data_IF_422062226156
#
_entry.id   IF_422062226156
#
_cell.length_a   1.000
_cell.length_b   1.000
_cell.length_c   1.000
_cell.angle_alpha   90.00
_cell.angle_beta   90.00
_cell.angle_gamma   90.00
#
_symmetry.space_group_name_H-M   'P 1'
#
loop_
_entity.id
_entity.type
_entity.pdbx_description
1 polymer ?
#
# COMPACT_ATOMS: atom_id res chain seq x y z
N UNK A 1 -1.48 -32.87 -70.20
CA UNK A 1 -2.62 -32.60 -69.93
C UNK A 1 -3.44 -32.01 -67.76
N UNK A 2 -3.14 -30.92 -67.74
CA UNK A 2 -4.26 -30.53 -66.44
C UNK A 2 -3.26 -30.91 -65.11
N UNK A 3 -2.67 -29.79 -63.85
CA UNK A 3 -3.46 -28.62 -63.41
C UNK A 3 -4.01 -28.89 -62.19
N UNK A 4 -3.54 -28.27 -61.11
CA UNK A 4 -4.15 -28.18 -59.97
C UNK A 4 -3.94 -28.71 -58.64
N UNK A 5 -3.50 -28.19 -57.34
CA UNK A 5 -3.04 -27.33 -56.89
C UNK A 5 -3.81 -27.34 -55.79
N UNK A 6 -3.15 -27.04 -54.45
CA UNK A 6 -3.63 -27.01 -52.88
C UNK A 6 -3.84 -27.94 -51.93
N UNK A 7 -3.23 -27.69 -50.97
CA UNK A 7 -2.84 -26.65 -50.29
C UNK A 7 -1.91 -27.09 -48.96
N UNK A 8 -1.03 -27.34 -48.52
CA UNK A 8 -0.80 -25.93 -47.41
C UNK A 8 -1.29 -26.27 -45.57
N UNK A 9 0.46 -26.57 -44.95
CA UNK A 9 0.13 -25.92 -43.58
C UNK A 9 1.39 -26.39 -42.74
N UNK A 10 2.36 -24.95 -43.52
CA UNK A 10 3.51 -25.04 -42.89
C UNK A 10 3.57 -24.29 -41.11
N UNK A 11 3.90 -25.34 -40.45
CA UNK A 11 4.06 -25.05 -39.12
C UNK A 11 5.28 -23.77 -39.06
N UNK A 12 4.76 -22.18 -38.93
CA UNK A 12 5.56 -21.35 -39.29
C UNK A 12 5.16 -21.31 -37.40
N UNK A 13 7.14 -21.75 -37.05
CA UNK A 13 7.43 -21.79 -35.60
C UNK A 13 7.79 -20.50 -35.70
N UNK A 14 6.98 -18.83 -34.82
CA UNK A 14 7.14 -18.39 -34.99
C UNK A 14 8.48 -17.81 -33.88
N UNK A 15 9.28 -17.71 -34.46
CA UNK A 15 10.63 -17.18 -33.50
C UNK A 15 10.03 -15.93 -32.89
N UNK A 16 10.09 -15.96 -31.40
CA UNK A 16 10.22 -14.71 -30.57
C UNK A 16 11.31 -13.80 -31.15
N UNK A 17 11.06 -12.57 -31.84
CA UNK A 17 11.73 -11.85 -31.97
C UNK A 17 12.35 -11.06 -31.06
N UNK A 18 13.20 -11.33 -30.10
CA UNK A 18 13.80 -11.05 -29.36
C UNK A 18 15.23 -10.52 -29.53
N UNK A 19 15.12 -9.18 -30.32
CA UNK A 19 16.70 -8.30 -29.86
C UNK A 19 16.93 -8.34 -28.65
N UNK A 20 18.01 -8.66 -28.09
CA UNK A 20 18.46 -8.49 -26.50
C UNK A 20 18.05 -7.31 -26.55
N UNK A 21 17.86 -6.78 -25.21
CA UNK A 21 17.90 -5.34 -24.89
C UNK A 21 20.01 -4.98 -25.06
N UNK A 22 19.43 -3.62 -25.59
CA UNK A 22 20.97 -3.50 -25.92
C UNK A 22 21.96 -2.85 -24.61
N UNK A 23 23.22 -2.47 -24.57
CA UNK A 23 23.61 -2.23 -23.24
C UNK A 23 23.22 -1.03 -22.54
N UNK A 24 22.18 -0.11 -23.78
CA UNK A 24 21.97 1.01 -23.20
C UNK A 24 20.71 0.75 -23.00
N UNK A 25 19.46 0.55 -23.21
CA UNK A 25 18.30 -0.46 -22.03
C UNK A 25 18.32 -0.93 -21.18
N UNK A 26 19.58 -1.65 -20.99
CA UNK A 26 20.13 -2.42 -19.67
C UNK A 26 20.63 -1.24 -19.15
N UNK A 27 21.09 -0.72 -19.24
CA UNK A 27 21.72 0.67 -18.31
C UNK A 27 21.11 1.49 -17.97
N UNK A 28 19.92 1.99 -18.70
CA UNK A 28 18.67 2.69 -18.47
C UNK A 28 17.53 2.33 -17.36
N UNK A 29 17.42 0.70 -17.81
CA UNK A 29 16.46 -0.12 -16.74
C UNK A 29 17.39 -0.21 -15.51
N UNK A 30 18.51 -0.64 -15.61
CA UNK A 30 19.48 -0.51 -13.93
C UNK A 30 19.20 1.01 -13.40
N UNK A 31 19.29 1.93 -14.19
CA UNK A 31 19.12 3.38 -13.90
C UNK A 31 18.23 3.76 -13.44
N UNK A 32 16.69 3.39 -13.63
CA UNK A 32 15.56 3.39 -13.63
C UNK A 32 14.93 2.71 -11.84
N UNK A 33 15.87 1.16 -12.09
CA UNK A 33 15.56 0.76 -10.60
C UNK A 33 16.41 1.02 -9.54
N UNK A 34 16.88 2.11 -9.69
CA UNK A 34 17.59 2.79 -8.52
C UNK A 34 17.36 4.44 -8.53
N UNK A 35 16.96 4.67 -9.35
CA UNK A 35 16.17 5.96 -9.30
C UNK A 35 14.43 6.11 -8.07
N UNK A 36 14.61 6.74 -7.28
CA UNK A 36 13.20 7.17 -6.51
C UNK A 36 11.98 7.62 -7.37
N UNK A 37 12.63 8.43 -7.91
CA UNK A 37 11.25 9.36 -8.55
C UNK A 37 11.21 8.36 -9.60
N UNK A 38 11.64 7.39 -10.63
CA UNK A 38 11.03 6.60 -11.39
C UNK A 38 10.26 5.38 -11.20
N UNK A 39 10.71 4.90 -10.15
CA UNK A 39 9.77 3.78 -9.61
C UNK A 39 8.80 4.54 -9.11
N UNK A 40 8.66 5.31 -8.26
CA UNK A 40 7.40 6.16 -7.77
C UNK A 40 6.45 6.31 -8.98
N UNK A 41 6.98 7.10 -9.87
CA UNK A 41 6.05 7.25 -11.27
C UNK A 41 5.53 6.07 -11.82
N UNK A 42 5.96 5.22 -11.82
CA UNK A 42 6.10 3.75 -12.31
C UNK A 42 5.03 3.23 -11.37
N UNK A 43 4.67 3.34 -10.43
CA UNK A 43 4.07 2.27 -9.38
C UNK A 43 3.72 3.39 -9.23
N UNK A 44 2.82 4.52 -9.08
CA UNK A 44 1.51 5.46 -9.61
C UNK A 44 0.86 4.92 -10.75
N UNK A 45 1.63 4.95 -11.95
CA UNK A 45 0.68 4.36 -12.53
C UNK A 45 0.02 3.28 -12.69
N UNK A 46 0.75 2.37 -12.17
CA UNK A 46 0.81 0.85 -12.44
C UNK A 46 -0.57 0.66 -11.35
N UNK A 47 -1.01 1.48 -10.28
CA UNK A 47 -1.72 1.22 -9.34
C UNK A 47 -3.05 2.44 -9.49
N UNK A 48 -3.00 3.33 -10.94
CA UNK A 48 -4.04 4.69 -10.97
C UNK A 48 -4.32 5.44 -9.78
N UNK A 49 -2.73 5.84 -9.25
CA UNK A 49 -2.37 6.59 -7.64
C UNK A 49 -3.26 8.37 -8.11
N UNK A 50 -3.17 8.73 -9.11
CA UNK A 50 -3.20 10.33 -9.60
C UNK A 50 -5.39 10.22 -9.57
N UNK A 51 -5.87 9.67 -10.28
CA UNK A 51 -7.04 9.46 -10.20
C UNK A 51 -7.96 9.40 -8.90
N UNK A 52 -7.42 7.97 -8.28
CA UNK A 52 -8.17 7.72 -6.89
C UNK A 52 -8.27 8.95 -5.80
N UNK A 53 -6.74 9.62 -5.98
CA UNK A 53 -5.89 10.45 -4.69
C UNK A 53 -6.42 11.70 -5.26
N UNK A 54 -6.78 12.12 -6.55
CA UNK A 54 -7.38 12.99 -6.89
C UNK A 54 -9.23 13.32 -6.38
N UNK A 55 -9.77 12.21 -6.11
CA UNK A 55 -11.40 11.96 -5.47
C UNK A 55 -11.43 12.21 -4.33
N UNK A 56 -10.32 12.31 -3.44
CA UNK A 56 -10.49 12.20 -2.53
C UNK A 56 -10.73 13.50 -1.75
N UNK A 57 -11.11 14.08 -0.40
CA UNK A 57 -11.48 15.57 -0.11
C UNK A 57 -10.69 15.91 0.98
N UNK A 58 -9.77 16.89 0.87
CA UNK A 58 -8.31 16.93 1.16
C UNK A 58 -8.28 18.28 2.20
N UNK A 59 -10.21 18.72 2.72
CA UNK A 59 -10.54 19.06 4.16
C UNK A 59 -10.76 18.20 4.47
N UNK A 60 -10.57 17.10 4.83
CA UNK A 60 -11.54 16.36 5.90
C UNK A 60 -9.88 15.48 6.53
N UNK A 61 -10.06 15.50 7.93
CA UNK A 61 -8.77 14.95 8.44
C UNK A 61 -9.79 13.79 9.31
N UNK A 62 -8.76 12.58 9.94
CA UNK A 62 -8.96 12.02 11.05
C UNK A 62 -8.59 12.55 12.35
N UNK A 63 -9.01 12.69 13.19
CA UNK A 63 -8.81 13.85 14.71
C UNK A 63 -8.88 12.39 15.84
N UNK A 64 -8.37 11.10 15.65
CA UNK A 64 -8.50 9.99 17.17
C UNK A 64 -6.60 9.95 17.34
N UNK A 65 -6.76 9.43 18.83
CA UNK A 65 -5.30 9.75 19.47
C UNK A 65 -5.16 8.04 19.12
N UNK A 66 -4.73 7.90 18.41
CA UNK A 66 -3.64 6.35 18.18
C UNK A 66 -3.18 5.63 19.35
N UNK A 67 -2.29 6.57 19.98
CA UNK A 67 -2.06 5.99 21.44
C UNK A 67 -2.73 5.49 22.35
N UNK A 68 -3.32 5.70 22.05
CA UNK A 68 -5.22 4.90 22.86
C UNK A 68 -5.45 3.58 22.67
N UNK A 69 -5.18 3.14 21.55
CA UNK A 69 -5.48 1.90 20.71
C UNK A 69 -4.98 1.06 21.95
N UNK A 70 -3.91 0.57 22.05
CA UNK A 70 -3.32 -0.78 22.98
C UNK A 70 -4.11 -0.40 24.70
N UNK A 71 -5.18 0.09 24.63
CA UNK A 71 -5.10 0.36 26.27
C UNK A 71 -6.95 0.56 26.50
N UNK A 72 -7.68 1.35 25.50
CA UNK A 72 -8.71 1.47 25.54
C UNK A 72 -9.80 0.13 24.85
N UNK A 73 -10.65 -0.13 25.55
CA UNK A 73 -11.65 -0.38 24.56
C UNK A 73 -12.59 0.04 23.31
N UNK A 74 -11.89 -0.36 22.16
CA UNK A 74 -12.43 0.29 20.69
C UNK A 74 -13.41 -0.79 20.91
N UNK A 75 -14.44 0.02 20.01
CA UNK A 75 -15.83 -0.90 19.60
C UNK A 75 -15.09 -1.41 18.44
N UNK A 76 -15.80 -2.39 17.68
CA UNK A 76 -15.47 -3.36 16.83
C UNK A 76 -13.81 -3.48 16.83
N UNK A 77 -12.97 -3.53 17.62
CA UNK A 77 -11.60 -4.68 17.58
C UNK A 77 -11.60 -4.82 19.10
N UNK A 78 -12.25 -5.58 19.26
CA UNK A 78 -12.63 -6.05 20.83
C UNK A 78 -12.33 -7.55 20.60
N UNK A 79 -11.65 -8.40 19.43
CA UNK A 79 -10.30 -9.28 19.54
C UNK A 79 -9.23 -9.17 19.19
N UNK A 80 -9.02 -7.67 19.01
CA UNK A 80 -7.53 -7.20 19.44
C UNK A 80 -7.10 -7.07 20.53
N UNK A 81 -5.62 -7.80 20.66
CA UNK A 81 -5.20 -7.84 22.04
C UNK A 81 -3.64 -7.66 21.46
N UNK A 82 -3.51 -6.08 21.69
CA UNK A 82 -1.98 -5.44 22.04
C UNK A 82 -1.18 -6.13 23.03
N UNK A 83 0.30 -7.02 22.21
CA UNK A 83 1.07 -7.25 23.08
C UNK A 83 2.10 -6.23 23.41
N UNK A 84 2.34 -5.69 22.25
CA UNK A 84 3.29 -4.49 22.43
C UNK A 84 3.15 -2.94 21.27
N UNK A 85 3.44 -1.97 22.15
CA UNK A 85 3.20 -0.64 21.32
C UNK A 85 4.40 -0.13 21.70
N UNK A 86 4.30 0.50 20.48
CA UNK A 86 5.92 1.88 20.22
C UNK A 86 4.98 3.25 19.73
N UNK A 87 5.40 4.20 19.72
CA UNK A 87 5.21 5.22 19.41
C UNK A 87 6.66 6.05 18.85
N UNK A 88 6.76 6.64 17.78
CA UNK A 88 7.60 7.21 17.17
C UNK A 88 7.61 8.65 16.26
N UNK A 89 8.68 9.80 16.54
CA UNK A 89 8.34 10.25 15.17
C UNK A 89 9.15 10.74 14.28
N UNK A 90 9.28 11.02 13.18
CA UNK A 90 10.37 10.73 12.11
C UNK A 90 11.12 12.34 12.29
N UNK A 91 12.23 12.21 12.64
CA UNK A 91 12.57 13.58 12.63
C UNK A 91 13.40 13.99 11.34
N UNK A 92 13.39 13.36 10.62
CA UNK A 92 14.41 14.02 9.41
C UNK A 92 13.76 12.93 7.99
N UNK A 93 14.24 13.85 6.49
CA UNK A 93 13.55 13.26 5.18
C UNK A 93 12.49 13.80 4.70
N UNK A 94 11.75 13.45 3.87
CA UNK A 94 10.48 13.42 3.25
C UNK A 94 9.48 12.84 4.33
N UNK A 95 9.82 11.90 5.33
CA UNK A 95 8.66 11.40 6.73
C UNK A 95 8.77 12.70 7.65
N UNK A 96 9.66 13.52 7.69
CA UNK A 96 9.77 14.62 8.72
C UNK A 96 8.39 14.66 9.32
N UNK A 97 8.41 14.79 10.38
CA UNK A 97 6.97 15.27 11.54
C UNK A 97 6.13 14.41 11.39
N UNK A 98 6.12 12.48 10.24
CA UNK A 98 5.46 11.87 10.57
C UNK A 98 5.42 11.35 11.80
N UNK A 99 4.09 10.83 12.61
CA UNK A 99 3.94 10.12 13.38
C UNK A 99 3.40 9.01 13.84
N UNK A 100 4.37 7.96 14.01
CA UNK A 100 4.10 6.50 13.80
C UNK A 100 3.56 5.88 15.40
N UNK A 101 2.55 5.00 14.97
CA UNK A 101 2.37 4.21 15.81
C UNK A 101 2.57 2.82 15.40
N UNK A 102 2.94 2.05 15.83
CA UNK A 102 3.35 0.43 15.61
C UNK A 102 2.68 -0.17 16.84
N UNK A 103 1.95 -1.30 16.27
CA UNK A 103 1.56 -2.05 17.49
C UNK A 103 1.75 -3.80 17.17
N UNK A 104 1.57 -4.73 17.96
CA UNK A 104 1.80 -5.70 17.89
C UNK A 104 0.90 -7.03 18.62
N UNK A 105 0.41 -7.48 18.20
CA UNK A 105 -0.20 -8.52 18.57
C UNK A 105 -1.04 -9.42 18.10
N UNK A 106 -2.58 -9.82 19.10
CA UNK A 106 -3.05 -11.17 18.24
C UNK A 106 -4.40 -10.26 17.99
N UNK A 107 -4.92 -10.75 16.90
CA UNK A 107 -6.03 -10.60 16.19
C UNK A 107 -6.76 -12.09 15.53
N UNK A 108 -8.64 -12.18 16.59
CA UNK A 108 -8.59 -13.44 15.83
C UNK A 108 -8.37 -14.69 15.57
N UNK A 109 -7.06 -14.75 16.85
CA UNK A 109 -6.01 -16.17 16.78
C UNK A 109 -4.96 -15.78 15.56
N UNK A 110 -5.08 -14.77 15.24
CA UNK A 110 -4.17 -14.29 14.44
C UNK A 110 -2.97 -13.72 14.53
N UNK A 111 -1.40 -13.70 14.86
CA UNK A 111 -0.90 -12.75 15.37
C UNK A 111 -0.70 -11.45 14.10
N UNK A 112 -0.74 -10.20 14.11
CA UNK A 112 -0.73 -8.71 13.52
C UNK A 112 0.37 -7.87 13.74
N UNK A 113 0.66 -7.10 12.51
CA UNK A 113 1.53 -6.00 12.88
C UNK A 113 0.41 -5.09 12.70
N UNK A 114 0.44 -3.70 13.34
CA UNK A 114 -0.32 -2.68 12.62
C UNK A 114 0.70 -1.15 12.94
N UNK A 115 0.81 -0.82 11.64
CA UNK A 115 1.74 0.32 11.83
C UNK A 115 0.29 1.49 11.17
N UNK A 116 0.26 2.57 12.27
CA UNK A 116 -0.66 4.05 11.69
C UNK A 116 0.43 5.42 11.35
N UNK A 117 0.47 5.47 10.45
CA UNK A 117 1.30 6.65 9.45
C UNK A 117 0.55 7.93 9.87
N UNK A 118 0.70 8.60 11.00
CA UNK A 118 -0.19 10.25 11.08
C UNK A 118 0.42 11.05 10.75
N UNK A 119 0.21 11.22 9.28
CA UNK A 119 0.55 13.25 8.99
C UNK A 119 -0.27 14.06 9.31
N UNK A 120 0.30 15.47 8.73
CA UNK A 120 -0.53 16.50 8.85
C UNK A 120 -1.99 16.51 7.96
N UNK A 121 -1.34 15.90 6.68
CA UNK A 121 -2.40 16.21 5.41
C UNK A 121 -2.39 15.19 4.70
N UNK A 122 -3.04 14.60 3.46
CA UNK A 122 -3.29 13.49 3.19
C UNK A 122 -1.89 13.27 2.49
N UNK A 123 -1.33 14.23 1.77
CA UNK A 123 -0.53 14.53 0.84
C UNK A 123 1.09 13.88 1.61
N UNK A 124 1.14 14.31 3.42
CA UNK A 124 1.77 13.54 4.33
C UNK A 124 1.67 12.14 4.25
N UNK A 125 0.39 11.44 4.42
CA UNK A 125 0.35 9.96 4.92
C UNK A 125 0.52 9.53 3.11
N UNK A 126 0.58 10.34 1.91
CA UNK A 126 1.10 9.34 0.49
C UNK A 126 2.13 9.29 0.48
N UNK A 127 3.18 10.32 1.09
CA UNK A 127 4.98 10.50 1.27
C UNK A 127 5.09 8.88 1.98
N UNK A 128 4.95 8.57 3.37
CA UNK A 128 4.57 6.91 3.87
C UNK A 128 4.63 6.13 3.35
N UNK A 129 3.12 6.08 2.38
CA UNK A 129 2.46 5.33 1.52
C UNK A 129 3.65 4.97 0.23
N UNK A 130 4.34 5.56 -0.04
CA UNK A 130 5.41 5.19 -1.17
C UNK A 130 6.58 5.52 -0.57
N UNK A 131 6.81 5.31 0.31
CA UNK A 131 8.02 4.77 1.44
C UNK A 131 7.81 3.55 1.80
N UNK A 132 6.97 2.85 1.94
CA UNK A 132 6.33 1.82 2.44
C UNK A 132 6.09 0.49 1.24
N UNK A 133 5.46 1.00 0.30
CA UNK A 133 5.36 0.23 -1.12
C UNK A 133 6.03 0.14 -2.15
N UNK A 134 7.30 1.36 -1.75
CA UNK A 134 8.69 1.72 -3.21
C UNK A 134 9.93 1.40 -2.11
N UNK A 135 10.15 1.26 -0.70
CA UNK A 135 11.22 0.99 -0.25
C UNK A 135 12.26 -0.18 -0.35
N UNK A 136 13.32 0.06 -0.56
CA UNK A 136 14.54 -1.10 -1.24
C UNK A 136 14.74 -1.97 -0.05
N UNK A 137 14.02 -2.04 1.34
CA UNK A 137 14.07 -3.25 2.32
C UNK A 137 12.78 -3.83 2.42
N UNK A 138 11.98 -3.38 1.73
CA UNK A 138 10.73 -3.93 1.78
C UNK A 138 11.15 -4.66 0.24
N UNK A 139 11.48 -6.37 0.98
CA UNK A 139 12.40 -7.06 -0.38
C UNK A 139 11.18 -7.30 -1.39
N UNK A 140 11.67 -6.83 -2.20
CA UNK A 140 10.97 -6.87 -3.69
C UNK A 140 9.33 -7.41 -3.42
N UNK A 141 8.54 -7.49 -3.08
CA UNK A 141 6.68 -8.04 -2.86
C UNK A 141 6.36 -6.39 -3.42
N UNK A 142 5.88 -7.92 -4.70
CA UNK A 142 5.26 -7.26 -5.56
C UNK A 142 3.54 -6.62 -5.00
N UNK A 143 3.69 -5.26 -4.76
CA UNK A 143 2.01 -5.11 -4.37
C UNK A 143 0.92 -4.32 -5.61
N UNK A 144 -0.03 -5.18 -5.15
CA UNK A 144 -0.60 -4.94 -6.47
C UNK A 144 -2.52 -4.04 -6.05
N UNK A 145 -3.09 -3.99 -6.73
CA UNK A 145 -4.42 -2.74 -6.38
C UNK A 145 -5.00 -3.69 -5.06
N UNK A 146 -5.75 -3.18 -3.95
CA UNK A 146 -6.05 -3.57 -3.13
C UNK A 146 -7.61 -3.65 -2.68
N UNK A 147 -8.59 -4.08 -1.84
CA UNK A 147 -9.49 -4.49 -1.49
C UNK A 147 -10.28 -3.46 -1.94
N UNK A 148 -11.28 -3.05 -1.98
CA UNK A 148 -12.42 -2.11 -2.48
C UNK A 148 -12.85 -1.95 -1.21
N UNK A 149 -13.44 -1.00 -0.40
CA UNK A 149 -13.89 0.05 0.81
C UNK A 149 -12.39 0.07 1.89
N UNK A 150 -11.22 -0.37 1.15
CA UNK A 150 -9.93 0.63 1.99
C UNK A 150 -9.59 1.78 1.60
N UNK A 151 -9.61 2.70 2.13
CA UNK A 151 -9.09 4.14 1.84
C UNK A 151 -9.59 4.86 0.75
N UNK A 152 -9.12 5.88 0.29
CA UNK A 152 -8.48 6.32 -1.54
C UNK A 152 -7.82 5.62 -2.00
N UNK A 153 -7.18 5.37 -1.70
CA UNK A 153 -5.70 4.38 -1.83
C UNK A 153 -5.58 3.08 -1.31
N UNK A 154 -5.83 1.91 -1.70
CA UNK A 154 -4.97 0.70 -1.33
C UNK A 154 -4.49 -0.26 -2.09
N UNK A 155 -3.57 -1.05 -1.37
CA UNK A 155 -2.71 -2.03 -2.27
C UNK A 155 -2.57 -3.41 -1.44
N UNK A 156 -2.39 -4.72 -1.90
CA UNK A 156 -2.00 -5.47 -1.34
C UNK A 156 -0.76 -6.35 -1.37
N UNK A 157 -0.16 -6.79 -0.69
CA UNK A 157 0.77 -7.68 -1.33
C UNK A 157 0.69 -9.00 -1.57
N UNK A 158 1.44 -9.35 -2.94
CA UNK A 158 0.70 -10.88 -3.05
C UNK A 158 1.90 -12.13 -3.39
N UNK A 159 2.74 -11.68 -3.10
CA UNK A 159 3.87 -12.65 -2.51
C UNK A 159 3.82 -13.39 -1.51
N UNK A 160 3.79 -15.00 -0.97
CA UNK A 160 3.16 -15.66 -0.02
C UNK A 160 4.08 -16.13 0.61
N UNK A 161 4.94 -14.89 1.07
CA UNK A 161 5.97 -14.73 2.32
C UNK A 161 5.01 -14.21 3.27
N UNK A 162 4.90 -14.85 4.52
CA UNK A 162 3.98 -14.02 6.18
C UNK A 162 4.87 -12.56 5.79
N UNK A 163 3.22 -11.87 6.26
CA UNK A 163 3.49 -10.29 7.26
C UNK A 163 3.70 -9.42 6.66
N UNK A 164 3.16 -9.23 5.31
CA UNK A 164 2.13 -7.99 4.46
C UNK A 164 1.01 -7.77 3.92
N UNK A 165 0.26 -7.46 4.65
CA UNK A 165 -1.00 -7.54 4.15
C UNK A 165 -1.58 -6.52 3.36
N UNK A 166 -2.03 -5.25 3.95
CA UNK A 166 -2.22 -4.20 3.26
C UNK A 166 -1.83 -2.83 3.61
N UNK A 167 -2.07 -2.03 2.51
CA UNK A 167 -0.92 -0.40 3.14
C UNK A 167 -2.37 -0.11 2.40
N UNK A 168 -2.47 1.27 2.72
CA UNK A 168 -3.78 2.36 2.14
C UNK A 168 -3.35 3.42 2.67
N UNK A 169 -3.88 4.70 2.38
CA UNK A 169 -4.39 6.23 2.93
C UNK A 169 -5.59 6.42 3.01
N UNK A 170 -5.64 6.69 4.18
CA UNK A 170 -6.88 7.39 4.22
C UNK A 170 -6.86 8.92 5.25
N UNK A 171 -7.41 9.84 4.17
CA UNK A 171 -7.14 11.19 4.99
C UNK A 171 -5.54 11.59 5.32
N UNK A 172 -5.27 11.82 6.42
CA UNK A 172 -3.84 12.36 6.91
C UNK A 172 -3.26 10.87 7.73
N UNK A 173 -4.13 9.82 7.59
CA UNK A 173 -3.23 8.32 8.05
C UNK A 173 -3.15 7.88 6.71
N UNK A 174 -1.67 7.01 6.91
CA UNK A 174 -1.64 5.61 6.28
C UNK A 174 -0.87 4.66 6.96
N UNK A 175 -1.85 3.48 7.02
CA UNK A 175 -1.98 1.74 7.42
C UNK A 175 -1.46 1.09 6.76
N UNK A 176 -0.32 0.72 7.64
CA UNK A 176 0.02 -1.04 7.03
C UNK A 176 -0.13 -1.54 8.11
N UNK A 177 -0.86 -2.68 6.99
CA UNK A 177 -1.53 -3.67 8.73
C UNK A 177 -1.14 -5.63 7.56
N UNK A 178 -0.32 -6.40 8.65
CA UNK A 178 0.32 -7.61 8.46
C UNK A 178 -0.01 -8.68 9.58
N UNK A 179 -0.19 -9.58 8.72
CA UNK A 179 -0.93 -10.81 9.12
C UNK A 179 -0.01 -11.97 8.36
N UNK A 180 -0.20 -13.19 9.25
CA UNK A 180 0.24 -14.75 8.58
C UNK A 180 -1.16 -14.83 7.71
N UNK A 181 -2.13 -14.70 8.25
CA UNK A 181 -3.89 -15.07 7.80
C UNK A 181 -4.03 -13.20 7.45
N UNK A 182 -4.13 -13.25 5.63
CA UNK A 182 -4.89 -12.06 5.07
C UNK A 182 -6.45 -12.41 5.36
N UNK A 183 -6.74 -12.89 5.62
CA UNK A 183 -8.58 -12.73 6.07
C UNK A 183 -8.31 -11.95 7.29
N UNK A 184 -7.85 -12.27 8.60
CA UNK A 184 -7.44 -11.65 9.31
C UNK A 184 -6.56 -10.10 9.31
N UNK A 185 -5.96 -10.56 8.82
CA UNK A 185 -5.44 -8.73 8.03
C UNK A 185 -6.33 -7.71 7.23
N UNK A 186 -7.05 -8.26 6.50
CA UNK A 186 -8.31 -7.73 5.59
C UNK A 186 -9.47 -7.40 6.50
N UNK A 187 -10.21 -8.29 7.43
CA UNK A 187 -10.87 -7.53 8.04
C UNK A 187 -10.53 -6.53 9.55
N UNK A 188 -9.13 -6.97 10.38
CA UNK A 188 -8.33 -6.04 10.91
C UNK A 188 -8.22 -4.81 10.29
N UNK A 189 -7.99 -4.65 8.51
CA UNK A 189 -7.92 -3.38 7.99
C UNK A 189 -9.48 -2.35 8.03
N UNK A 190 -10.16 -3.41 7.73
CA UNK A 190 -11.82 -2.94 7.63
C UNK A 190 -12.15 -2.32 9.22
N UNK A 191 -12.22 -2.79 10.02
CA UNK A 191 -12.36 -2.55 11.10
C UNK A 191 -11.47 -0.86 11.51
N UNK A 192 -10.07 -0.92 11.34
CA UNK A 192 -9.16 0.23 11.66
C UNK A 192 -9.53 1.44 10.30
N UNK A 193 -10.32 0.62 9.58
CA UNK A 193 -11.01 1.81 8.43
C UNK A 193 -12.19 2.38 9.28
N UNK A 194 -12.71 1.61 9.39
CA UNK A 194 -14.20 2.31 10.21
C UNK A 194 -13.99 2.98 11.61
N UNK A 195 -13.26 2.82 11.72
CA UNK A 195 -12.79 3.61 13.33
C UNK A 195 -12.28 5.04 12.67
N UNK A 196 -11.39 4.89 11.69
CA UNK A 196 -10.75 6.23 11.20
C UNK A 196 -12.23 7.02 10.64
N UNK A 197 -12.78 6.51 10.05
CA UNK A 197 -13.94 7.07 8.69
C UNK A 197 -15.14 7.82 10.30
N UNK A 198 -15.47 6.91 11.30
CA UNK A 198 -15.92 7.85 12.61
C UNK A 198 -15.23 8.47 13.53
N UNK A 199 -14.00 8.98 13.07
CA UNK A 199 -13.57 10.36 14.09
C UNK A 199 -13.02 11.37 12.78
N UNK A 200 -13.75 10.93 11.10
CA UNK A 200 -13.07 11.85 10.43
C UNK A 200 -14.17 13.40 10.27
N UNK A 201 -13.21 14.57 10.58
CA UNK A 201 -13.83 15.77 10.81
C UNK A 201 -13.32 16.63 10.20
N UNK A 202 -13.30 17.71 9.80
CA UNK A 202 -12.94 19.01 8.90
C UNK A 202 -11.93 19.64 9.32
N UNK A 203 -11.40 19.94 8.82
CA UNK A 203 -9.64 20.22 8.85
C UNK A 203 -9.34 22.04 9.61
N UNK A 204 -10.47 22.50 8.86
CA UNK A 204 -10.77 23.79 9.48
C UNK A 204 -11.35 24.23 10.38
N UNK A 205 -11.66 23.50 11.03
CA UNK A 205 -12.69 23.82 12.57
C UNK A 205 -13.49 24.96 12.50
N UNK A 206 -14.70 24.97 11.68
CA UNK A 206 -16.35 25.94 12.36
C UNK A 206 -16.70 24.91 12.67
N UNK A 207 -17.32 25.04 14.19
CA UNK A 207 -18.68 24.34 14.84
C UNK A 207 -19.89 24.44 13.48
#
# INVERSE_FOLDING_TARGET
MLFSVAAGMSHAQTQPDGNPPNSNERAAAIQRAFNPTARIDEYKTRIDFDRKFAADDGRMIVAFDWSTLATAQVPGLQSLKIEHAEQYVNETGPLKTIREYVFNGDFDGARVSITIAQGRDRFAAADYFFHETTSSSTARVPFETGPAGLGSVSVQSVAGRPGRGFVWIYKNLCFVVSSASADAARDLGQRLQALAEAHTVNADGTS
#
